data_IF_324648559340
#
_entry.id   IF_324648559340
#
_cell.length_a   1.000
_cell.length_b   1.000
_cell.length_c   1.000
_cell.angle_alpha   90.00
_cell.angle_beta   90.00
_cell.angle_gamma   90.00
#
_symmetry.space_group_name_H-M   'P 1'
#
loop_
_entity.id
_entity.type
_entity.pdbx_description
1 polymer ?
#
# COMPACT_ATOMS: atom_id res chain seq x y z
N UNK A 1 -0.50 -81.46 43.88
CA UNK A 1 -1.21 -82.18 42.66
C UNK A 1 -1.94 -81.18 42.00
N UNK A 2 -1.45 -80.75 40.88
CA UNK A 2 -2.05 -80.69 39.11
C UNK A 2 -2.94 -79.32 39.33
N UNK A 3 -2.95 -78.68 38.29
CA UNK A 3 -2.07 -78.74 36.53
C UNK A 3 -2.77 -77.13 36.17
N UNK A 4 -2.16 -77.33 35.47
CA UNK A 4 -1.37 -75.76 34.22
C UNK A 4 -2.65 -76.01 33.71
N UNK A 5 -3.05 -74.09 33.40
CA UNK A 5 -3.67 -73.32 32.27
C UNK A 5 -3.13 -72.38 31.57
N UNK A 6 -2.68 -72.84 30.63
CA UNK A 6 -1.90 -71.66 28.94
C UNK A 6 -2.98 -71.44 28.54
N UNK A 7 -3.34 -69.61 28.84
CA UNK A 7 -3.92 -69.20 27.84
C UNK A 7 -2.87 -68.23 26.93
N UNK A 8 -3.10 -68.16 25.62
CA UNK A 8 -2.41 -67.60 24.88
C UNK A 8 -3.19 -66.21 24.38
N UNK A 9 -2.25 -65.03 24.68
CA UNK A 9 -2.48 -63.76 25.11
C UNK A 9 -2.77 -63.16 23.16
N UNK A 10 -3.48 -63.17 22.34
CA UNK A 10 -3.54 -63.07 20.95
C UNK A 10 -3.32 -61.31 20.92
N UNK A 11 -2.06 -60.86 20.19
CA UNK A 11 -1.25 -59.62 19.97
C UNK A 11 -2.54 -58.97 19.11
N UNK A 12 -3.35 -57.90 19.20
CA UNK A 12 -3.86 -57.02 18.34
C UNK A 12 -3.18 -56.22 17.79
N UNK A 13 -2.57 -56.22 16.59
CA UNK A 13 -1.51 -55.04 16.13
C UNK A 13 -2.73 -53.95 15.58
N UNK A 14 -3.24 -52.95 16.37
CA UNK A 14 -4.03 -51.92 15.77
C UNK A 14 -2.66 -50.67 15.06
N UNK A 15 -3.27 -50.57 13.33
CA UNK A 15 -2.82 -49.90 12.59
C UNK A 15 -3.37 -48.67 12.95
N UNK A 16 -3.05 -47.49 13.46
CA UNK A 16 -3.42 -46.23 14.01
C UNK A 16 -2.80 -45.50 12.76
N UNK A 17 -3.92 -45.47 11.71
CA UNK A 17 -3.82 -44.51 10.46
C UNK A 17 -4.23 -43.06 11.56
N UNK A 18 -3.17 -42.53 11.19
CA UNK A 18 -3.19 -40.66 11.81
C UNK A 18 -3.21 -40.24 10.53
N UNK A 19 -4.43 -40.28 10.63
CA UNK A 19 -4.73 -38.57 9.57
C UNK A 19 -3.94 -37.21 9.32
N UNK A 20 -2.85 -36.82 8.95
CA UNK A 20 -2.53 -35.50 9.18
C UNK A 20 -3.26 -34.77 7.76
N UNK A 21 -4.05 -34.32 8.44
CA UNK A 21 -5.26 -33.43 8.35
C UNK A 21 -3.89 -31.80 8.14
N UNK A 22 -3.27 -32.16 6.88
CA UNK A 22 -2.41 -30.85 6.48
C UNK A 22 -3.72 -29.60 6.29
N UNK A 23 -3.80 -28.55 7.67
CA UNK A 23 -4.15 -27.38 7.03
C UNK A 23 -3.41 -26.59 5.58
N UNK A 24 -3.98 -26.72 5.00
CA UNK A 24 -3.96 -25.90 3.54
C UNK A 24 -4.27 -24.64 3.97
N UNK A 25 -2.92 -24.07 4.34
CA UNK A 25 -2.62 -22.72 4.35
C UNK A 25 -3.39 -22.18 3.49
N UNK A 26 -5.04 -21.49 3.16
CA UNK A 26 -5.15 -20.57 1.79
C UNK A 26 -3.90 -19.75 1.59
N UNK A 27 -3.28 -20.03 0.67
CA UNK A 27 -2.09 -18.74 -0.12
C UNK A 27 -3.37 -17.44 -0.15
N UNK A 28 -3.70 -16.66 0.18
CA UNK A 28 -4.36 -15.71 -0.39
C UNK A 28 -3.37 -15.31 -1.40
N UNK A 29 -4.10 -15.33 -2.75
CA UNK A 29 -3.92 -15.48 -3.99
C UNK A 29 -3.89 -13.77 -3.87
N UNK A 30 -2.14 -13.30 -4.50
CA UNK A 30 -2.27 -11.65 -4.57
C UNK A 30 -2.90 -11.26 -5.88
N UNK A 31 -3.22 -10.10 -5.29
CA UNK A 31 -4.53 -9.33 -5.93
C UNK A 31 -4.51 -9.21 -7.21
N UNK A 32 -5.37 -9.00 -7.97
CA UNK A 32 -5.09 -8.84 -9.16
C UNK A 32 -5.46 -7.38 -9.78
N UNK A 33 -4.73 -7.04 -11.47
CA UNK A 33 -5.41 -5.68 -11.58
C UNK A 33 -6.59 -5.15 -11.26
N UNK A 34 -7.62 -5.90 -11.13
CA UNK A 34 -8.94 -5.49 -11.55
C UNK A 34 -9.36 -5.44 -10.19
N UNK A 35 -9.04 -6.04 -8.81
CA UNK A 35 -9.25 -6.67 -8.19
C UNK A 35 -8.39 -5.00 -7.51
N UNK A 36 -7.73 -4.51 -7.31
CA UNK A 36 -7.35 -2.99 -7.30
C UNK A 36 -8.49 -2.06 -7.98
N UNK A 37 -8.32 -1.94 -9.21
CA UNK A 37 -8.78 -1.25 -9.84
C UNK A 37 -10.11 -1.16 -8.95
N UNK A 38 -11.08 -2.08 -8.91
CA UNK A 38 -12.50 -1.97 -7.94
C UNK A 38 -12.23 -1.35 -6.83
N UNK A 39 -11.10 -1.35 -6.04
CA UNK A 39 -11.05 -0.68 -4.74
C UNK A 39 -11.07 0.49 -4.99
N UNK A 40 -9.99 0.70 -5.93
CA UNK A 40 -9.39 2.42 -6.20
C UNK A 40 -10.75 3.24 -6.73
N UNK A 41 -11.53 2.64 -7.77
CA UNK A 41 -12.40 2.96 -8.38
C UNK A 41 -13.89 4.03 -7.48
N UNK A 42 -13.85 3.62 -6.11
CA UNK A 42 -14.60 3.78 -5.51
C UNK A 42 -14.66 4.95 -4.93
N UNK A 43 -14.43 6.16 -5.66
CA UNK A 43 -14.03 7.55 -5.36
C UNK A 43 -15.30 8.13 -5.41
N UNK A 44 -15.43 9.46 -4.39
CA UNK A 44 -16.93 9.66 -4.19
C UNK A 44 -16.58 11.26 -4.04
N UNK A 45 -15.94 11.48 -2.87
CA UNK A 45 -15.42 12.80 -2.58
C UNK A 45 -13.70 12.90 -2.06
N UNK A 46 -13.36 14.30 -3.06
CA UNK A 46 -12.03 14.62 -2.42
C UNK A 46 -11.72 14.16 -0.85
N UNK A 47 -10.69 14.48 -0.64
CA UNK A 47 -10.60 14.52 0.80
C UNK A 47 -9.69 15.92 1.17
N UNK A 48 -10.14 17.01 2.09
CA UNK A 48 -9.80 18.62 2.00
C UNK A 48 -8.42 18.26 3.15
N UNK A 49 -7.06 17.72 2.90
CA UNK A 49 -6.01 17.56 3.33
C UNK A 49 -5.11 18.35 3.03
N UNK A 50 -4.40 19.57 3.87
CA UNK A 50 -3.31 19.93 3.18
C UNK A 50 -1.84 18.76 3.09
N UNK A 51 -1.40 18.24 2.53
CA UNK A 51 -0.41 17.18 2.63
C UNK A 51 0.85 17.96 3.26
N UNK A 52 1.11 18.92 2.78
CA UNK A 52 2.12 19.56 3.34
C UNK A 52 2.23 19.89 5.33
N UNK A 53 1.36 20.69 5.56
CA UNK A 53 0.88 20.14 6.93
C UNK A 53 0.74 19.24 7.58
N UNK A 54 0.20 18.15 6.68
CA UNK A 54 0.14 16.95 7.50
C UNK A 54 1.08 16.38 7.63
N UNK A 55 2.71 16.19 6.61
CA UNK A 55 3.32 16.01 6.72
C UNK A 55 4.10 16.51 7.80
N UNK A 56 4.12 17.61 8.20
CA UNK A 56 4.54 18.64 9.36
C UNK A 56 4.46 18.16 10.87
N UNK A 57 2.92 17.95 10.96
CA UNK A 57 2.55 17.06 11.77
C UNK A 57 2.65 15.99 12.16
N UNK A 58 3.22 15.22 11.53
CA UNK A 58 3.52 13.61 11.59
C UNK A 58 5.05 13.66 12.47
N UNK A 59 5.81 14.97 11.80
CA UNK A 59 7.44 14.91 12.44
C UNK A 59 7.17 15.76 13.18
N UNK A 60 6.35 16.77 13.95
CA UNK A 60 6.89 17.32 15.05
C UNK A 60 5.57 16.51 16.10
N UNK A 61 4.96 15.41 15.50
CA UNK A 61 4.15 14.34 16.56
C UNK A 61 5.08 13.42 16.81
N UNK A 62 6.12 13.28 16.10
CA UNK A 62 7.05 12.21 15.79
C UNK A 62 7.87 12.63 17.07
N UNK A 63 8.69 13.94 17.10
CA UNK A 63 10.02 14.62 17.88
C UNK A 63 9.18 14.53 19.30
N UNK A 64 7.99 15.01 19.66
CA UNK A 64 7.40 15.31 20.90
C UNK A 64 7.51 14.77 21.68
N UNK A 65 8.05 14.10 23.11
CA UNK A 65 7.69 13.44 24.56
C UNK A 65 6.94 14.40 24.85
N UNK A 66 5.77 13.64 24.87
CA UNK A 66 4.53 13.81 25.55
C UNK A 66 4.47 13.41 27.32
N UNK A 67 4.89 14.26 28.22
CA UNK A 67 4.90 13.25 29.26
C UNK A 67 3.26 12.39 30.05
N UNK A 68 3.42 11.24 30.03
CA UNK A 68 2.55 10.56 29.60
C UNK A 68 1.77 10.01 28.66
N UNK A 69 2.22 10.42 27.54
CA UNK A 69 1.78 10.06 26.12
C UNK A 69 1.08 8.78 26.17
N UNK A 70 -0.02 8.76 26.00
CA UNK A 70 -1.11 7.17 25.87
C UNK A 70 -0.56 6.26 24.74
N UNK A 71 0.29 6.39 24.03
CA UNK A 71 0.79 5.76 23.21
C UNK A 71 0.28 5.32 21.76
N UNK A 72 0.64 5.17 20.93
CA UNK A 72 -0.31 5.22 19.55
C UNK A 72 -1.38 4.81 19.36
N UNK A 73 -1.81 3.64 19.66
CA UNK A 73 -2.92 3.02 19.78
C UNK A 73 -4.11 4.01 20.55
N UNK A 74 -4.30 4.47 21.71
CA UNK A 74 -5.14 5.61 22.08
C UNK A 74 -4.97 7.19 21.63
N UNK A 75 -3.94 7.21 20.73
CA UNK A 75 -4.04 8.73 20.33
C UNK A 75 -4.95 8.71 19.11
N UNK A 76 -5.42 10.24 19.13
CA UNK A 76 -6.34 10.86 17.93
C UNK A 76 -5.75 10.38 16.41
N UNK A 77 -6.66 9.77 15.72
CA UNK A 77 -6.02 9.52 14.31
C UNK A 77 -5.53 10.95 13.87
N UNK A 78 -4.16 11.35 13.10
CA UNK A 78 -3.39 12.34 12.57
C UNK A 78 -4.32 12.56 11.51
N UNK A 79 -4.88 11.38 10.83
CA UNK A 79 -5.28 12.29 9.32
C UNK A 79 -7.01 11.54 9.23
N UNK A 80 -7.82 11.63 10.09
CA UNK A 80 -9.15 10.47 10.07
C UNK A 80 -9.76 10.56 8.72
N UNK A 81 -9.89 11.73 7.83
CA UNK A 81 -10.58 11.93 6.23
C UNK A 81 -9.69 11.14 5.57
N UNK A 82 -8.28 10.67 5.58
CA UNK A 82 -7.48 9.68 4.69
C UNK A 82 -8.43 8.28 4.87
N UNK A 83 -8.80 7.77 6.18
CA UNK A 83 -9.43 6.25 6.17
C UNK A 83 -10.99 6.64 6.09
N UNK A 84 -11.70 7.24 5.50
CA UNK A 84 -13.06 7.50 4.24
C UNK A 84 -12.53 7.34 2.86
N UNK A 85 -11.09 7.44 2.48
CA UNK A 85 -10.75 7.41 0.88
C UNK A 85 -10.77 5.94 0.54
N UNK A 86 -11.16 5.61 -1.08
CA UNK A 86 -10.65 4.41 -1.54
C UNK A 86 -9.70 3.45 -1.21
N UNK A 87 -9.09 2.81 -0.55
CA UNK A 87 -7.69 2.11 -0.62
C UNK A 87 -7.20 0.97 -0.92
N UNK A 88 -6.26 0.83 -1.30
CA UNK A 88 -5.47 -0.53 -1.42
C UNK A 88 -4.51 -0.81 -0.60
N UNK A 89 -4.34 -1.50 0.10
CA UNK A 89 -3.35 -2.03 0.89
C UNK A 89 -2.61 -2.78 0.35
N UNK A 90 -1.44 -2.56 -0.02
CA UNK A 90 -0.34 -3.44 -0.64
C UNK A 90 0.81 -3.83 0.35
N UNK A 91 0.68 -5.06 0.03
CA UNK A 91 1.88 -6.11 0.86
C UNK A 91 3.03 -5.75 0.19
N UNK A 92 3.99 -5.12 0.17
CA UNK A 92 5.54 -4.84 -0.36
C UNK A 92 6.27 -4.53 1.10
N UNK A 93 7.03 -5.72 0.90
CA UNK A 93 7.90 -5.82 1.59
C UNK A 93 9.59 -5.05 0.99
N UNK A 94 9.90 -4.87 2.10
CA UNK A 94 10.77 -3.99 2.11
C UNK A 94 12.08 -4.97 2.76
N UNK A 95 13.43 -4.52 2.42
CA UNK A 95 14.74 -4.56 3.55
C UNK A 95 14.60 -4.24 4.72
N UNK A 96 15.51 -5.06 5.62
CA UNK A 96 15.23 -4.14 7.24
C UNK A 96 15.72 -3.20 6.92
N UNK A 97 15.24 -2.18 7.79
CA UNK A 97 15.41 -0.50 8.28
C UNK A 97 16.05 -0.04 6.70
N UNK A 98 15.75 -0.35 5.57
CA UNK A 98 15.57 0.38 4.57
C UNK A 98 14.21 0.91 3.70
N UNK A 99 14.33 1.31 2.35
CA UNK A 99 13.32 1.43 1.88
C UNK A 99 13.58 1.14 0.12
N UNK A 100 14.70 -0.20 0.38
CA UNK A 100 14.27 -0.98 -0.50
C UNK A 100 13.70 -2.06 -0.44
N UNK A 101 13.06 -1.91 -1.85
CA UNK A 101 11.87 -2.92 -2.41
C UNK A 101 12.80 -4.61 -2.49
N UNK A 102 11.82 -5.34 -1.79
CA UNK A 102 12.53 -6.34 -2.04
C UNK A 102 12.05 -7.44 -3.22
N UNK A 103 12.89 -7.84 -4.16
CA UNK A 103 12.37 -8.52 -5.15
C UNK A 103 11.26 -9.70 -5.68
N UNK A 104 10.97 -9.85 -4.38
CA UNK A 104 9.32 -10.71 -4.15
C UNK A 104 8.31 -9.42 -4.40
N UNK A 105 8.14 -8.80 -4.00
CA UNK A 105 7.40 -7.45 -4.32
C UNK A 105 7.27 -6.95 -5.24
N UNK A 106 8.06 -7.00 -6.48
CA UNK A 106 8.36 -6.41 -7.58
C UNK A 106 6.97 -6.70 -8.39
N UNK A 107 6.46 -8.05 -8.53
CA UNK A 107 4.85 -8.39 -9.22
C UNK A 107 4.01 -7.43 -8.50
N UNK A 108 3.92 -7.08 -6.63
CA UNK A 108 2.79 -6.29 -6.66
C UNK A 108 2.92 -4.74 -7.18
N UNK A 109 4.41 -4.36 -6.86
CA UNK A 109 4.14 -2.77 -7.62
C UNK A 109 3.81 -3.17 -9.04
N UNK A 110 3.86 -3.95 -10.39
CA UNK A 110 3.61 -4.16 -11.63
C UNK A 110 2.16 -3.91 -11.36
N UNK A 111 1.46 -4.54 -10.81
CA UNK A 111 0.03 -4.41 -10.46
C UNK A 111 -0.74 -3.64 -10.24
N UNK A 112 -0.24 -2.84 -9.68
CA UNK A 112 -0.34 -1.44 -8.74
C UNK A 112 -0.16 -0.94 -9.85
N UNK A 113 1.04 -0.63 -10.71
CA UNK A 113 1.10 0.30 -12.02
C UNK A 113 0.14 0.09 -13.13
N UNK A 114 0.18 -1.17 -13.39
CA UNK A 114 -1.21 -1.79 -14.19
C UNK A 114 -2.50 -1.07 -13.93
N UNK A 115 -2.77 -0.98 -12.92
CA UNK A 115 -4.00 -0.73 -11.98
C UNK A 115 -4.34 0.87 -12.80
N UNK A 116 -3.42 1.76 -12.02
CA UNK A 116 -3.41 3.30 -12.02
C UNK A 116 -3.51 3.38 -13.47
N UNK A 117 -3.01 2.80 -14.51
CA UNK A 117 -3.01 3.24 -15.71
C UNK A 117 -3.90 2.73 -16.54
N UNK A 118 -4.70 2.38 -15.30
CA UNK A 118 -6.40 1.65 -15.88
C UNK A 118 -7.63 2.96 -16.50
N UNK A 119 -7.71 2.91 -17.51
CA UNK A 119 -9.04 3.62 -17.98
C UNK A 119 -10.09 4.45 -17.23
N UNK A 120 -10.30 3.44 -16.00
CA UNK A 120 -11.37 4.38 -15.29
C UNK A 120 -10.44 5.23 -14.10
N UNK A 121 -9.27 4.93 -13.91
CA UNK A 121 -8.55 5.76 -13.16
C UNK A 121 -7.60 6.56 -13.48
N UNK A 122 -7.64 6.85 -14.82
CA UNK A 122 -6.44 8.12 -15.74
C UNK A 122 -6.88 9.88 -14.85
N UNK A 123 -8.07 9.73 -14.23
CA UNK A 123 -9.10 10.95 -14.12
C UNK A 123 -8.05 11.35 -12.94
N UNK A 124 -7.48 10.33 -12.11
CA UNK A 124 -7.36 10.68 -10.58
C UNK A 124 -5.98 10.71 -10.40
N UNK A 125 -5.96 11.07 -9.02
CA UNK A 125 -4.60 11.45 -8.22
C UNK A 125 -4.56 10.12 -6.92
N UNK A 126 -2.86 10.11 -7.12
CA UNK A 126 -3.12 8.58 -5.28
C UNK A 126 -2.00 9.59 -4.38
N UNK A 127 -2.70 9.19 -3.27
CA UNK A 127 -1.56 9.14 -1.92
C UNK A 127 -1.43 7.94 -2.10
N UNK A 128 0.70 7.59 -2.07
CA UNK A 128 0.97 6.94 -1.30
C UNK A 128 1.15 6.65 0.14
N UNK A 129 0.48 6.34 0.83
CA UNK A 129 0.94 6.43 2.31
C UNK A 129 1.37 5.19 2.80
N UNK A 130 2.84 5.52 3.29
CA UNK A 130 3.76 4.34 4.16
C UNK A 130 3.25 4.61 5.51
N UNK A 131 3.32 3.11 6.67
CA UNK A 131 2.73 3.24 7.82
C UNK A 131 4.28 2.04 8.30
N UNK A 132 4.54 2.17 9.34
CA UNK A 132 5.76 1.18 9.97
C UNK A 132 4.90 0.79 11.52
N UNK A 133 4.88 -0.47 11.55
CA UNK A 133 4.65 -1.18 12.74
C UNK A 133 5.17 -0.92 14.08
N UNK A 134 4.60 -0.94 15.11
CA UNK A 134 5.02 -0.48 16.46
C UNK A 134 6.75 -1.39 16.88
N UNK A 135 8.04 -0.68 17.01
CA UNK A 135 8.85 -1.26 17.25
C UNK A 135 10.00 -0.62 18.12
N UNK A 136 10.86 -1.50 18.16
CA UNK A 136 12.21 -0.44 19.13
C UNK A 136 12.38 0.50 18.97
N UNK A 137 12.59 1.41 17.61
CA UNK A 137 13.13 2.26 17.34
C UNK A 137 12.09 3.87 17.19
N UNK A 138 13.08 4.44 17.65
CA UNK A 138 12.02 6.26 17.85
C UNK A 138 10.84 6.30 16.84
N UNK A 139 9.96 7.13 17.27
CA UNK A 139 8.86 7.25 16.28
C UNK A 139 9.09 7.87 15.35
N UNK A 140 10.07 9.22 15.75
CA UNK A 140 11.16 9.77 14.32
C UNK A 140 11.70 9.04 13.35
N UNK A 141 12.01 8.06 13.65
CA UNK A 141 13.04 7.55 12.72
C UNK A 141 12.01 6.42 11.84
N UNK A 142 10.58 5.89 12.53
CA UNK A 142 9.33 5.27 11.83
C UNK A 142 9.15 6.40 11.19
N UNK A 143 8.62 7.23 11.42
CA UNK A 143 7.87 8.65 10.62
C UNK A 143 8.94 8.71 8.97
N UNK A 144 10.57 9.39 9.31
CA UNK A 144 11.40 9.02 8.20
C UNK A 144 11.19 8.11 7.45
N UNK A 145 11.39 6.76 8.12
CA UNK A 145 11.43 5.37 7.14
C UNK A 145 9.94 5.27 6.50
N UNK A 146 8.58 5.33 7.00
CA UNK A 146 7.71 5.45 6.05
C UNK A 146 7.62 6.25 5.07
N UNK A 147 8.52 7.61 4.79
CA UNK A 147 8.02 8.55 4.39
C UNK A 147 9.34 8.08 3.29
N UNK A 148 9.88 7.85 2.97
CA UNK A 148 11.20 6.96 2.55
C UNK A 148 10.42 6.01 1.78
N UNK A 149 9.93 4.87 2.08
CA UNK A 149 9.57 4.28 1.77
C UNK A 149 8.30 4.08 0.24
N UNK A 150 7.44 5.35 0.98
CA UNK A 150 6.70 5.75 0.44
C UNK A 150 7.12 6.49 -1.00
N UNK A 151 8.05 7.33 -1.11
CA UNK A 151 9.07 7.62 -1.67
C UNK A 151 9.65 6.61 -2.96
N UNK A 152 10.59 5.39 -2.45
CA UNK A 152 10.31 4.53 -3.06
C UNK A 152 9.83 4.24 -4.09
N UNK A 153 8.39 3.68 -3.91
CA UNK A 153 6.99 3.18 -4.56
C UNK A 153 7.09 4.15 -5.39
N UNK A 154 6.87 5.52 -5.22
CA UNK A 154 6.84 6.65 -6.34
C UNK A 154 7.37 6.59 -7.18
N UNK A 155 9.24 6.61 -6.66
CA UNK A 155 9.84 6.49 -7.96
C UNK A 155 9.87 5.17 -8.61
N UNK A 156 9.90 4.25 -8.49
CA UNK A 156 9.64 3.50 -9.31
C UNK A 156 8.31 3.25 -10.20
N UNK A 157 6.70 3.84 -9.85
CA UNK A 157 5.43 4.09 -10.53
C UNK A 157 6.45 4.74 -11.67
N UNK A 158 6.71 6.34 -11.03
CA UNK A 158 7.18 7.42 -12.19
C UNK A 158 8.18 6.59 -13.04
N UNK A 159 9.64 6.49 -12.78
CA UNK A 159 10.73 6.19 -13.35
C UNK A 159 10.97 5.13 -14.27
N UNK A 160 10.25 4.04 -13.75
CA UNK A 160 9.75 2.64 -14.57
C UNK A 160 8.26 2.43 -15.21
N UNK A 161 7.16 3.05 -14.35
CA UNK A 161 5.97 2.67 -15.11
C UNK A 161 5.53 4.15 -15.90
N UNK A 162 6.45 4.76 -15.90
CA UNK A 162 6.36 6.86 -16.40
C UNK A 162 4.71 6.56 -15.83
N UNK A 163 4.58 6.68 -14.56
CA UNK A 163 2.99 7.47 -14.25
C UNK A 163 3.28 8.63 -14.14
N UNK A 164 2.59 9.67 -14.70
CA UNK A 164 3.12 11.50 -14.09
C UNK A 164 2.96 11.01 -12.70
N UNK A 165 3.92 12.41 -12.71
CA UNK A 165 4.40 12.95 -10.85
C UNK A 165 3.14 13.69 -10.11
N UNK A 166 2.13 14.16 -11.14
CA UNK A 166 1.31 14.99 -10.70
C UNK A 166 0.27 14.35 -10.01
N UNK A 167 0.34 12.69 -10.28
CA UNK A 167 -0.56 11.78 -9.86
C UNK A 167 -0.03 11.25 -8.44
N UNK A 168 0.70 11.49 -8.36
CA UNK A 168 1.35 10.37 -7.07
C UNK A 168 2.20 11.03 -5.98
N UNK A 169 1.46 11.56 -4.48
CA UNK A 169 1.72 11.95 -4.20
C UNK A 169 2.00 10.95 -2.42
N UNK A 170 3.27 11.06 -2.41
CA UNK A 170 3.84 10.25 -1.17
C UNK A 170 3.72 10.46 0.03
N UNK A 171 3.24 10.16 0.98
CA UNK A 171 3.54 10.49 2.22
C UNK A 171 3.41 9.67 3.54
N UNK A 172 4.17 9.78 4.26
CA UNK A 172 4.63 8.72 5.71
C UNK A 172 4.25 9.00 7.04
N UNK A 173 3.13 8.06 7.55
CA UNK A 173 2.44 8.23 8.67
C UNK A 173 3.04 7.86 9.97
N UNK A 174 4.30 6.97 9.95
CA UNK A 174 5.15 5.97 10.60
C UNK A 174 3.99 5.23 11.64
N UNK A 175 3.86 5.37 12.71
CA UNK A 175 2.99 4.93 13.48
C UNK A 175 1.88 5.63 13.88
N UNK A 176 1.59 6.91 13.33
CA UNK A 176 0.34 7.76 13.78
C UNK A 176 -0.88 7.27 13.17
N UNK A 177 -1.35 6.16 12.25
CA UNK A 177 -2.25 5.63 12.11
C UNK A 177 -2.06 4.54 11.48
N UNK A 178 -2.12 3.46 12.40
CA UNK A 178 -2.17 1.94 12.54
C UNK A 178 -3.28 1.68 11.63
N UNK A 179 -2.97 0.28 10.95
CA UNK A 179 -4.37 -0.16 10.05
C UNK A 179 -5.08 -1.15 10.90
N UNK A 180 -4.08 -1.69 11.48
CA UNK A 180 -4.65 -2.79 13.19
C UNK A 180 -3.93 -2.06 13.84
N UNK A 181 -4.79 -1.05 14.92
CA UNK A 181 -4.75 -0.54 15.98
C UNK A 181 -4.98 -1.74 17.48
N UNK A 182 -5.66 -3.06 17.24
CA UNK A 182 -5.69 -4.38 18.28
C UNK A 182 -4.59 -4.59 18.38
N UNK A 183 -3.46 -4.80 17.37
CA UNK A 183 -2.30 -5.31 17.13
C UNK A 183 -1.24 -4.49 16.38
N UNK A 184 -0.56 -3.50 17.23
CA UNK A 184 0.50 -2.63 17.21
C UNK A 184 1.34 -3.31 16.15
N UNK A 185 2.07 -4.03 16.82
CA UNK A 185 2.87 -4.39 15.85
C UNK A 185 3.30 -5.81 14.77
N UNK A 186 1.70 -5.91 14.47
CA UNK A 186 1.44 -6.53 13.23
C UNK A 186 2.22 -6.06 12.37
N UNK A 187 2.68 -7.00 11.97
CA UNK A 187 2.96 -6.47 10.04
C UNK A 187 2.06 -6.14 9.14
N UNK A 188 0.96 -6.04 9.49
CA UNK A 188 -0.39 -5.22 8.37
C UNK A 188 -0.10 -3.43 8.74
N UNK A 189 0.56 -3.24 9.91
CA UNK A 189 1.16 -1.88 10.53
C UNK A 189 1.79 -1.56 9.42
N UNK A 190 3.03 -2.53 8.92
CA UNK A 190 4.17 -1.57 8.42
C UNK A 190 4.18 -1.86 6.67
N UNK A 191 2.35 -1.98 5.96
CA UNK A 191 2.26 -2.23 4.72
C UNK A 191 1.92 -0.55 3.71
N UNK A 192 2.29 -0.32 3.02
CA UNK A 192 1.73 0.62 2.17
C UNK A 192 0.32 0.45 1.88
N UNK A 193 -0.44 1.71 1.74
CA UNK A 193 -1.61 2.24 1.14
C UNK A 193 -1.59 2.76 -0.22
N UNK A 194 -2.14 2.76 -1.33
CA UNK A 194 -2.91 3.59 -2.01
C UNK A 194 -4.52 3.95 -2.21
N UNK A 195 -4.59 4.98 -1.90
CA UNK A 195 -5.69 5.88 -1.74
C UNK A 195 -6.38 7.10 -2.92
N UNK A 196 -7.36 6.76 -3.36
CA UNK A 196 -7.61 7.52 -4.57
C UNK A 196 -7.84 8.80 -3.71
N UNK A 197 -7.46 10.23 -4.08
CA UNK A 197 -7.39 11.24 -3.34
C UNK A 197 -8.22 12.58 -3.43
N UNK A 198 -8.09 12.91 -4.89
CA UNK A 198 -8.37 13.86 -5.52
C UNK A 198 -8.78 13.65 -7.00
N UNK A 199 -10.03 14.03 -8.14
CA UNK A 199 -9.73 14.02 -9.40
C UNK A 199 -8.02 15.06 -9.95
N UNK A 200 -7.58 14.79 -11.29
CA UNK A 200 -6.92 15.60 -11.60
C UNK A 200 -7.73 16.90 -11.90
N UNK A 201 -6.95 18.25 -11.92
CA UNK A 201 -7.57 19.27 -12.62
C UNK A 201 -7.18 19.06 -14.26
N UNK A 202 -8.99 19.87 -14.51
CA UNK A 202 -9.14 19.67 -16.10
C UNK A 202 -8.03 20.51 -16.37
N UNK A 203 -7.34 19.91 -17.55
CA UNK A 203 -6.51 21.33 -18.39
C UNK A 203 -7.00 21.96 -19.13
N UNK A 204 -7.02 22.96 -18.93
CA UNK A 204 -7.69 23.84 -19.82
C UNK A 204 -7.72 23.31 -21.60
N UNK A 205 -8.83 23.00 -22.33
CA UNK A 205 -8.39 22.79 -23.61
C UNK A 205 -7.82 23.72 -24.26
N UNK A 206 -6.54 23.31 -24.64
CA UNK A 206 -5.49 24.42 -25.54
C UNK A 206 -6.58 24.84 -26.95
N UNK A 207 -6.38 25.70 -26.94
CA UNK A 207 -7.16 26.22 -28.27
C UNK A 207 -6.41 25.42 -29.10
N UNK A 208 -7.17 24.76 -30.32
CA UNK A 208 -7.13 24.25 -31.58
C UNK A 208 -6.42 25.19 -32.44
N UNK A 209 -5.02 24.38 -32.08
CA UNK A 209 -4.03 25.35 -33.07
C UNK A 209 -5.34 25.56 -34.47
N UNK A 210 -5.28 26.43 -35.18
CA UNK A 210 -5.93 26.59 -36.88
C UNK A 210 -4.83 26.23 -37.48
N UNK A 211 -4.69 25.28 -38.41
CA UNK A 211 -3.67 25.56 -39.06
C UNK A 211 -3.61 26.21 -40.22
N UNK A 212 -2.20 27.22 -39.94
CA UNK A 212 -2.24 28.40 -41.05
C UNK A 212 -2.41 28.35 -42.51
N UNK A 213 -2.63 29.36 -43.02
CA UNK A 213 -3.17 29.32 -44.43
C UNK A 213 -2.13 28.70 -45.09
N UNK A 214 -2.39 27.13 -45.88
CA UNK A 214 -0.90 27.19 -46.64
C UNK A 214 -0.56 28.57 -47.47
N UNK A 215 0.78 28.84 -47.33
CA UNK A 215 1.41 30.22 -48.17
C UNK A 215 1.14 29.59 -49.82
N UNK A 216 0.58 30.56 -50.11
CA UNK A 216 0.36 30.08 -51.88
C UNK A 216 1.34 30.60 -52.58
N UNK A 217 2.30 29.61 -53.35
CA UNK A 217 3.42 29.19 -53.95
C UNK A 217 3.66 30.45 -55.18
N UNK A 218 4.58 31.24 -55.51
CA UNK A 218 4.57 32.21 -56.57
C UNK A 218 4.94 31.73 -58.24
N UNK A 219 3.62 31.97 -58.85
CA UNK A 219 3.56 31.27 -60.34
C UNK A 219 4.64 32.40 -61.08
N UNK A 220 5.85 31.85 -61.64
CA UNK A 220 6.60 32.43 -62.48
C UNK A 220 6.20 32.56 -63.39
N UNK A 221 6.09 33.68 -63.86
CA UNK A 221 5.43 34.41 -65.46
C UNK A 221 6.66 34.06 -66.10
N UNK A 222 7.11 33.74 -67.11
CA UNK A 222 7.36 33.39 -68.35
C UNK A 222 7.63 34.58 -69.21
#
# INVERSE_FOLDING_TARGET
MRAKGLAIAGLGMALGFALLAGAARAQTAAPTRDDIVAKLNQFEQAAEVDLHALKQQVMERAKTRIKNDPGPVNRALIAPDLAKLPAFNAQIQFDADTPIIQPSSYQTVGRIADALVHSSLLPYTFLIVGHVESNSKTREANAIMSQRRADAIRDVLVNTFKISTKRLHPIGLGEEQFLDRAKPTSAVNGQLQILTYAKLPEEPAHPATTPAPAAKKPTKKR
#
